data_IF_608963399675
#
_entry.id   IF_608963399675
#
_cell.length_a   1.000
_cell.length_b   1.000
_cell.length_c   1.000
_cell.angle_alpha   90.00
_cell.angle_beta   90.00
_cell.angle_gamma   90.00
#
_symmetry.space_group_name_H-M   'P 1'
#
loop_
_entity.id
_entity.type
_entity.pdbx_description
1 polymer ?
#
# COMPACT_ATOMS: atom_id res chain seq x y z
N UNK A 1 -3.62 6.19 -0.87
CA UNK A 1 -4.57 5.44 0.21
C UNK A 1 -4.36 4.07 -0.43
N UNK A 2 -4.04 3.83 -2.11
CA UNK A 2 -4.46 2.33 -2.31
C UNK A 2 -3.85 1.54 -1.71
N UNK A 3 -2.52 1.79 -1.23
CA UNK A 3 -2.05 0.47 -0.66
C UNK A 3 -2.77 -0.18 0.48
N UNK A 4 -3.47 1.15 1.05
CA UNK A 4 -4.17 0.56 2.29
C UNK A 4 -5.81 -0.02 1.79
N UNK A 5 -6.10 0.36 1.22
CA UNK A 5 -7.59 -0.08 0.30
C UNK A 5 -6.99 -1.43 0.27
N UNK A 6 -5.81 -1.95 -1.04
CA UNK A 6 -5.75 -3.13 -1.29
C UNK A 6 -4.85 -4.36 -0.14
N UNK A 7 -4.82 -4.10 0.67
CA UNK A 7 -4.05 -4.72 1.86
C UNK A 7 -5.87 -4.35 2.95
N UNK A 8 -6.34 -4.38 2.96
CA UNK A 8 -7.55 -4.60 3.38
C UNK A 8 -8.50 -5.35 3.12
N UNK A 9 -8.56 -5.18 1.94
CA UNK A 9 -9.39 -6.14 0.76
C UNK A 9 -8.86 -7.24 1.27
N UNK A 10 -7.60 -7.81 0.98
CA UNK A 10 -6.91 -8.95 0.75
C UNK A 10 -7.07 -9.46 2.86
N UNK A 11 -6.65 -8.82 4.00
CA UNK A 11 -7.01 -9.03 4.50
C UNK A 11 -7.37 -8.20 5.98
N UNK A 12 -8.65 -7.79 5.44
CA UNK A 12 -9.49 -6.83 6.34
C UNK A 12 -8.93 -5.73 7.33
N UNK A 13 -9.96 -4.85 6.81
CA UNK A 13 -9.55 -3.28 7.65
C UNK A 13 -9.33 -3.17 8.51
N UNK A 14 -9.93 -3.93 10.04
CA UNK A 14 -9.29 -4.13 11.31
C UNK A 14 -7.44 -4.24 11.71
N UNK A 15 -7.76 -5.40 10.52
CA UNK A 15 -5.58 -5.88 10.32
C UNK A 15 -5.30 -4.82 10.20
N UNK A 16 -5.36 -4.19 9.30
CA UNK A 16 -4.31 -2.85 8.93
C UNK A 16 -4.71 -1.60 9.44
N UNK A 17 -5.40 -1.37 10.40
CA UNK A 17 -5.84 -0.64 10.96
C UNK A 17 -4.59 -0.27 12.36
N UNK A 18 -4.69 -2.34 12.72
CA UNK A 18 -3.84 -2.34 13.69
C UNK A 18 -2.47 -2.32 13.45
N UNK A 19 -2.07 -2.67 12.07
CA UNK A 19 -0.55 -2.31 11.34
C UNK A 19 -0.58 -0.74 10.90
N UNK A 20 -1.33 0.53 10.89
CA UNK A 20 -0.70 1.48 10.41
C UNK A 20 -1.01 1.90 11.96
N UNK A 21 -1.08 1.91 13.50
CA UNK A 21 -1.02 2.21 14.31
C UNK A 21 0.18 2.01 14.91
N UNK A 22 0.92 0.32 14.66
CA UNK A 22 1.87 -0.35 15.51
C UNK A 22 3.19 0.59 14.50
N UNK A 23 2.92 0.91 13.75
CA UNK A 23 4.05 1.49 12.51
C UNK A 23 3.54 3.29 12.18
N UNK A 24 2.66 4.06 12.94
CA UNK A 24 2.83 5.42 12.72
C UNK A 24 3.77 6.12 12.37
N UNK A 25 4.17 7.19 11.58
CA UNK A 25 4.82 7.56 10.83
C UNK A 25 6.36 6.77 10.28
N UNK A 26 6.06 5.55 9.85
CA UNK A 26 6.89 4.62 9.32
C UNK A 26 6.46 5.07 7.42
N UNK A 27 7.67 5.28 7.08
CA UNK A 27 7.65 5.49 5.56
C UNK A 27 6.59 4.51 4.36
N UNK A 28 5.70 4.92 3.74
CA UNK A 28 5.06 4.07 3.09
C UNK A 28 5.64 2.76 2.66
N UNK A 29 6.62 2.25 1.77
CA UNK A 29 7.09 1.61 1.24
C UNK A 29 7.24 0.81 1.93
N UNK A 30 8.19 0.82 3.26
CA UNK A 30 8.71 0.45 4.66
C UNK A 30 7.39 -0.33 5.39
N UNK A 31 6.66 0.29 5.24
CA UNK A 31 5.08 -0.33 5.90
C UNK A 31 4.29 -0.93 4.91
N UNK A 32 4.59 -1.07 3.97
CA UNK A 32 4.34 -2.31 2.83
C UNK A 32 5.02 -3.33 3.12
N UNK A 33 6.45 -3.21 3.37
CA UNK A 33 7.28 -4.45 3.12
C UNK A 33 7.27 -5.32 4.86
N UNK A 34 6.44 -4.40 5.60
CA UNK A 34 6.60 -4.82 7.28
C UNK A 34 5.06 -5.35 7.58
N UNK A 35 4.18 -5.60 6.28
CA UNK A 35 2.88 -6.17 6.21
C UNK A 35 3.36 -7.88 6.83
N UNK A 36 2.99 -8.16 7.65
CA UNK A 36 3.18 -9.40 8.72
C UNK A 36 2.73 -10.82 7.33
N UNK A 37 1.71 -10.60 6.73
CA UNK A 37 0.94 -11.47 6.10
C UNK A 37 1.87 -11.40 4.49
N UNK A 38 2.70 -12.37 3.93
CA UNK A 38 2.94 -12.20 2.75
C UNK A 38 2.49 -12.49 1.70
N UNK A 39 1.51 -13.18 1.17
CA UNK A 39 0.34 -13.11 0.87
C UNK A 39 -0.01 -11.89 0.49
N UNK A 40 -0.68 -10.83 1.76
CA UNK A 40 -1.24 -9.61 1.36
C UNK A 40 -0.23 -8.84 1.12
N UNK A 41 1.31 -8.94 1.33
CA UNK A 41 2.36 -7.77 0.71
C UNK A 41 2.55 -7.97 -0.61
N UNK A 42 2.41 -9.30 -0.99
CA UNK A 42 2.78 -10.01 -2.34
C UNK A 42 1.44 -9.07 -3.42
N UNK A 43 0.11 -9.39 -2.77
CA UNK A 43 -1.31 -8.59 -3.02
C UNK A 43 -1.03 -6.97 -3.40
N UNK A 44 -0.28 -6.72 -2.26
CA UNK A 44 -0.15 -5.24 -2.68
C UNK A 44 0.63 -4.85 -3.51
N UNK A 45 1.82 -5.44 -3.45
CA UNK A 45 3.17 -5.28 -4.54
C UNK A 45 2.32 -5.57 -6.16
N UNK A 46 1.69 -6.33 -6.51
CA UNK A 46 1.11 -6.50 -7.95
C UNK A 46 -0.34 -5.54 -7.88
N UNK A 47 -0.88 -5.17 -7.24
CA UNK A 47 -2.17 -4.41 -7.36
C UNK A 47 -1.46 -2.99 -7.79
N UNK A 48 -0.27 -2.28 -6.73
CA UNK A 48 0.51 -1.00 -7.52
C UNK A 48 1.29 -1.25 -8.66
N UNK A 49 1.92 -2.27 -8.89
CA UNK A 49 2.60 -2.91 -10.49
C UNK A 49 1.64 -2.75 -11.32
N UNK A 50 0.18 -3.75 -11.00
CA UNK A 50 -0.40 -3.18 -12.50
C UNK A 50 -1.18 -1.99 -12.79
N UNK A 51 -1.32 -1.21 -11.17
CA UNK A 51 -1.75 0.01 -11.14
C UNK A 51 -0.84 0.95 -12.17
N UNK A 52 0.44 0.72 -12.05
CA UNK A 52 1.37 1.76 -13.04
C UNK A 52 1.17 1.35 -14.02
N UNK A 53 1.04 -0.16 -14.44
CA UNK A 53 0.81 -0.36 -16.41
C UNK A 53 -0.06 0.01 -16.81
N UNK A 54 -1.36 0.15 -15.98
CA UNK A 54 -2.47 0.33 -16.76
C UNK A 54 -2.51 2.03 -16.85
N UNK A 55 -2.51 2.80 -15.74
CA UNK A 55 -2.03 4.13 -15.94
C UNK A 55 -1.11 4.13 -17.13
N UNK A 56 -0.34 3.96 -17.62
CA UNK A 56 0.59 4.14 -18.68
C UNK A 56 -0.03 3.45 -19.70
N UNK A 57 -0.66 2.60 -19.85
CA UNK A 57 -1.93 2.06 -20.88
C UNK A 57 -2.65 2.93 -21.83
N UNK A 58 -3.24 3.71 -20.35
CA UNK A 58 -4.29 4.58 -20.71
C UNK A 58 -3.83 6.36 -20.82
N UNK A 59 -2.20 6.59 -20.64
CA UNK A 59 -1.86 7.89 -20.93
C UNK A 59 -2.06 8.63 -19.46
N UNK A 60 -2.36 8.23 -18.89
CA UNK A 60 -2.40 8.45 -17.03
C UNK A 60 -0.84 8.65 -16.25
N UNK A 61 -0.37 9.88 -15.96
CA UNK A 61 0.52 9.75 -15.17
C UNK A 61 0.43 9.16 -13.78
N UNK A 62 -0.60 8.45 -13.04
CA UNK A 62 -0.33 8.11 -12.19
C UNK A 62 1.20 7.33 -11.61
N UNK A 63 1.19 7.70 -10.05
CA UNK A 63 2.54 7.41 -9.37
C UNK A 63 2.36 6.25 -9.50
N UNK A 64 3.56 5.27 -9.04
CA UNK A 64 2.99 3.93 -8.44
C UNK A 64 3.16 4.24 -6.95
N UNK A 65 3.84 5.37 -6.46
CA UNK A 65 3.29 5.18 -5.03
C UNK A 65 2.79 6.82 -4.57
N UNK A 66 2.31 7.47 -3.82
CA UNK A 66 1.94 8.79 -3.91
C UNK A 66 3.59 9.20 -3.05
N UNK A 67 3.95 9.78 -3.22
CA UNK A 67 5.29 9.97 -2.67
C UNK A 67 6.21 8.99 -1.90
N UNK A 68 7.05 8.86 -2.52
CA UNK A 68 7.96 7.11 -1.52
C UNK A 68 8.46 7.49 -0.04
N UNK A 69 8.64 8.93 0.16
CA UNK A 69 8.97 9.46 1.43
C UNK A 69 7.46 9.79 2.44
N UNK A 70 6.11 8.98 1.83
CA UNK A 70 5.27 10.06 2.44
C UNK A 70 5.07 8.95 4.02
N UNK A 71 5.23 9.58 4.89
CA UNK A 71 4.58 8.83 6.40
C UNK A 71 3.75 8.46 6.18
N UNK A 72 3.11 6.90 7.29
CA UNK A 72 1.95 6.31 7.01
C UNK A 72 1.16 7.28 8.37
N UNK A 73 0.07 7.53 7.74
CA UNK A 73 -0.46 8.65 8.91
C UNK A 73 -1.42 7.65 10.11
N UNK A 74 -1.51 8.05 11.55
CA UNK A 74 -2.51 7.59 12.10
C UNK A 74 -3.71 7.66 11.74
N UNK A 75 -4.27 6.37 12.08
CA UNK A 75 -5.59 6.03 11.59
C UNK A 75 -7.11 6.91 12.67
#
# INVERSE_FOLDING_TARGET
MLPFAAAAYNAGEHRVDRWMRERAGVALDVWIDAIPFRETRNYVHNVLAFNQIYAARFGDETPMLPGVDMAVAPR
#
